data_IF_899824700308
#
_entry.id   IF_899824700308
#
_cell.length_a   1.000
_cell.length_b   1.000
_cell.length_c   1.000
_cell.angle_alpha   90.00
_cell.angle_beta   90.00
_cell.angle_gamma   90.00
#
_symmetry.space_group_name_H-M   'P 1'
#
loop_
_entity.id
_entity.type
_entity.pdbx_description
1 polymer ?
#
# COMPACT_ATOMS: atom_id res chain seq x y z
N UNK A 1 -74.91 20.17 -13.53
CA UNK A 1 -73.76 21.16 -13.41
C UNK A 1 -74.16 21.91 -11.79
N UNK A 2 -73.86 21.09 -11.03
CA UNK A 2 -73.95 21.55 -9.39
C UNK A 2 -72.32 22.21 -8.80
N UNK A 3 -71.99 23.15 -8.98
CA UNK A 3 -71.33 24.13 -8.17
C UNK A 3 -70.56 23.89 -6.84
N UNK A 4 -70.59 22.93 -6.04
CA UNK A 4 -70.25 22.47 -4.43
C UNK A 4 -69.18 23.98 -4.16
N UNK A 5 -69.41 25.35 -3.51
CA UNK A 5 -68.79 25.94 -2.73
C UNK A 5 -68.44 25.71 -1.27
N UNK A 6 -67.35 25.11 -1.22
CA UNK A 6 -66.59 24.77 0.03
C UNK A 6 -65.13 24.26 -0.25
N UNK A 7 -64.38 25.00 -0.86
CA UNK A 7 -63.05 24.88 -0.54
C UNK A 7 -62.36 26.52 0.48
N UNK A 8 -62.22 25.49 1.61
CA UNK A 8 -62.27 26.96 2.29
C UNK A 8 -60.73 26.82 2.54
N UNK A 9 -59.91 27.47 2.72
CA UNK A 9 -58.35 27.99 2.56
C UNK A 9 -58.31 27.56 3.73
N UNK A 10 -57.80 26.22 4.31
CA UNK A 10 -57.49 25.78 5.47
C UNK A 10 -56.02 26.22 5.87
N UNK A 11 -55.66 27.41 6.17
CA UNK A 11 -54.27 28.41 6.42
C UNK A 11 -54.39 27.80 8.02
N UNK A 12 -53.87 26.41 7.71
CA UNK A 12 -53.02 25.92 9.11
C UNK A 12 -51.62 26.62 9.40
N UNK A 13 -51.59 28.04 9.92
CA UNK A 13 -50.78 28.57 10.82
C UNK A 13 -50.60 27.31 11.55
N UNK A 14 -49.06 27.32 11.40
CA UNK A 14 -48.40 26.02 12.17
C UNK A 14 -47.48 26.78 12.85
N UNK A 15 -48.41 27.34 14.26
CA UNK A 15 -47.26 27.79 15.19
C UNK A 15 -45.96 26.91 15.71
N UNK A 16 -44.92 27.60 14.82
CA UNK A 16 -43.42 27.19 15.41
C UNK A 16 -43.30 27.15 16.87
N UNK A 17 -43.73 26.26 17.86
CA UNK A 17 -43.16 25.77 19.41
C UNK A 17 -42.11 26.05 19.04
N UNK A 18 -41.09 27.12 19.08
CA UNK A 18 -39.65 27.32 19.22
C UNK A 18 -39.24 26.66 20.87
N UNK A 19 -38.55 25.51 20.75
CA UNK A 19 -38.31 24.99 22.02
C UNK A 19 -36.93 25.18 22.67
N UNK A 20 -36.87 25.47 23.61
CA UNK A 20 -35.18 25.73 24.06
C UNK A 20 -34.25 25.02 24.29
N UNK A 21 -32.94 25.67 24.39
CA UNK A 21 -31.85 24.81 24.31
C UNK A 21 -32.18 23.85 25.22
N UNK A 22 -32.86 23.97 27.12
CA UNK A 22 -33.43 23.01 28.05
C UNK A 22 -34.29 22.12 27.89
N UNK A 23 -35.13 22.15 27.01
CA UNK A 23 -36.46 21.77 26.46
C UNK A 23 -35.61 20.65 25.24
N UNK A 24 -34.93 21.16 24.35
CA UNK A 24 -34.58 20.08 23.80
C UNK A 24 -33.64 19.27 24.19
N UNK A 25 -32.32 19.55 25.25
CA UNK A 25 -31.45 18.75 25.38
C UNK A 25 -32.72 17.63 26.66
N UNK A 26 -33.33 17.88 26.98
CA UNK A 26 -34.26 17.21 28.09
C UNK A 26 -34.86 16.36 26.93
N UNK A 27 -35.63 16.46 26.05
CA UNK A 27 -36.07 15.64 25.22
C UNK A 27 -35.54 14.42 24.09
N UNK A 28 -33.84 15.32 24.06
CA UNK A 28 -32.96 14.24 23.32
C UNK A 28 -32.69 13.09 24.36
N UNK A 29 -32.54 13.62 25.83
CA UNK A 29 -32.17 12.51 26.95
C UNK A 29 -33.02 11.89 27.12
N UNK A 30 -34.71 11.87 26.65
CA UNK A 30 -35.80 11.13 27.15
C UNK A 30 -36.27 10.16 25.88
N UNK A 31 -35.49 10.82 24.63
CA UNK A 31 -35.42 10.07 23.48
C UNK A 31 -34.50 9.04 23.23
N UNK A 32 -33.30 9.15 24.07
CA UNK A 32 -32.04 8.20 24.28
C UNK A 32 -32.39 7.11 25.00
N UNK A 33 -33.16 7.39 25.96
CA UNK A 33 -33.92 6.16 27.20
C UNK A 33 -34.80 5.22 26.81
N UNK A 34 -35.40 5.89 25.52
CA UNK A 34 -35.66 4.66 24.69
C UNK A 34 -35.72 4.36 23.44
N UNK A 35 -34.46 5.22 22.85
CA UNK A 35 -33.80 4.77 21.67
C UNK A 35 -33.44 3.42 21.61
N UNK A 36 -33.75 2.82 20.24
CA UNK A 36 -33.13 1.36 20.00
C UNK A 36 -31.50 1.11 19.86
N UNK A 37 -30.99 0.21 20.18
CA UNK A 37 -29.09 0.33 20.08
C UNK A 37 -29.05 0.10 18.94
N UNK A 38 -29.56 -0.34 18.09
CA UNK A 38 -29.32 0.09 16.36
C UNK A 38 -29.95 0.81 15.72
N UNK A 39 -29.88 2.08 15.02
CA UNK A 39 -30.17 2.69 13.45
C UNK A 39 -31.44 1.72 13.17
N UNK A 40 -30.87 0.41 12.95
CA UNK A 40 -31.73 -0.36 12.04
C UNK A 40 -32.97 -0.87 12.89
N UNK A 41 -33.29 -0.51 14.08
CA UNK A 41 -34.28 -1.45 14.88
C UNK A 41 -35.51 0.33 14.93
N UNK A 42 -35.13 0.82 14.50
CA UNK A 42 -35.74 2.51 14.11
C UNK A 42 -36.87 2.18 12.80
N UNK A 43 -36.63 1.56 11.74
CA UNK A 43 -37.17 1.42 10.31
C UNK A 43 -37.61 0.20 10.75
N UNK A 44 -39.23 -0.30 11.05
CA UNK A 44 -39.93 -1.41 10.84
C UNK A 44 -40.12 -2.08 9.66
N UNK A 45 -39.33 -1.54 8.40
CA UNK A 45 -38.80 -2.05 6.93
C UNK A 45 -38.63 -3.32 7.02
N UNK A 46 -39.28 -4.30 6.73
CA UNK A 46 -38.41 -6.04 6.61
C UNK A 46 -37.31 -5.82 5.47
N UNK A 47 -36.25 -6.11 6.07
CA UNK A 47 -34.72 -6.61 5.34
C UNK A 47 -35.47 -7.14 4.15
N UNK A 48 -35.33 -6.44 2.78
CA UNK A 48 -35.62 -7.51 1.72
C UNK A 48 -34.50 -8.40 1.77
N UNK A 49 -34.36 -9.73 2.03
CA UNK A 49 -33.76 -10.89 2.03
C UNK A 49 -32.36 -10.58 0.56
N UNK A 50 -32.94 -10.00 -0.50
CA UNK A 50 -32.15 -9.51 -2.23
C UNK A 50 -32.62 -7.91 -1.56
N UNK A 51 -31.53 -7.69 -2.81
CA UNK A 51 -31.08 -5.94 -2.88
C UNK A 51 -32.52 -5.80 -3.97
N UNK A 52 -32.80 -4.82 -3.75
CA UNK A 52 -34.00 -4.83 -5.03
C UNK A 52 -33.39 -4.14 -6.52
N UNK A 53 -33.66 -5.18 -6.70
CA UNK A 53 -33.56 -5.15 -8.54
C UNK A 53 -32.11 -6.40 -8.37
N UNK A 54 -32.03 -7.17 -7.75
CA UNK A 54 -31.48 -8.22 -7.32
C UNK A 54 -30.59 -9.06 -8.63
N UNK A 55 -31.86 -9.68 -9.51
CA UNK A 55 -31.95 -10.55 -10.56
C UNK A 55 -31.58 -9.28 -11.69
N UNK A 56 -32.03 -8.29 -11.71
CA UNK A 56 -31.71 -7.24 -12.80
C UNK A 56 -30.43 -7.07 -12.92
N UNK A 57 -29.27 -7.00 -11.63
CA UNK A 57 -27.76 -6.57 -11.38
C UNK A 57 -27.13 -7.86 -12.01
N UNK A 58 -27.70 -8.73 -11.74
CA UNK A 58 -27.02 -10.36 -12.36
C UNK A 58 -27.29 -9.93 -13.94
N UNK A 59 -28.39 -10.06 -13.99
CA UNK A 59 -28.68 -10.00 -15.80
C UNK A 59 -27.61 -9.12 -16.55
N UNK A 60 -27.43 -7.83 -15.96
CA UNK A 60 -26.42 -6.27 -16.08
C UNK A 60 -24.99 -7.00 -15.95
N UNK A 61 -24.52 -7.63 -15.20
CA UNK A 61 -23.11 -7.94 -15.12
C UNK A 61 -21.97 -8.33 -16.05
N UNK A 62 -23.32 -9.01 -16.79
CA UNK A 62 -22.06 -9.01 -18.11
C UNK A 62 -21.58 -7.50 -19.04
N UNK A 63 -22.75 -6.86 -18.58
CA UNK A 63 -22.16 -5.46 -19.42
C UNK A 63 -20.68 -4.83 -18.88
N UNK A 64 -20.28 -5.19 -17.31
CA UNK A 64 -18.74 -5.35 -16.98
C UNK A 64 -17.88 -5.79 -17.40
N UNK A 65 -18.21 -7.71 -18.23
CA UNK A 65 -17.19 -8.19 -18.92
C UNK A 65 -16.87 -7.50 -20.51
N UNK A 66 -17.98 -6.88 -21.00
CA UNK A 66 -18.37 -6.09 -22.16
C UNK A 66 -17.49 -5.02 -22.31
N UNK A 67 -17.40 -4.43 -20.82
CA UNK A 67 -16.50 -3.18 -20.82
C UNK A 67 -14.68 -3.12 -20.22
N UNK A 68 -14.85 -4.55 -20.20
CA UNK A 68 -13.39 -5.56 -20.04
C UNK A 68 -12.62 -5.60 -20.85
N UNK A 69 -14.02 -6.73 -21.70
CA UNK A 69 -12.82 -6.90 -23.39
C UNK A 69 -13.11 -5.61 -24.28
N UNK A 70 -14.13 -4.45 -24.42
CA UNK A 70 -13.69 -3.43 -25.04
C UNK A 70 -12.72 -2.26 -24.59
N UNK A 71 -11.94 -2.45 -23.72
CA UNK A 71 -10.81 -1.30 -23.08
C UNK A 71 -9.86 -1.75 -23.71
N UNK A 72 -9.12 -0.37 -24.47
CA UNK A 72 -7.74 -0.88 -25.44
C UNK A 72 -6.91 -1.33 -24.11
N UNK A 73 -6.14 -2.33 -24.65
CA UNK A 73 -5.06 -2.81 -23.55
C UNK A 73 -4.13 -1.64 -22.94
N UNK A 74 -4.61 -2.15 -21.37
CA UNK A 74 -3.87 -1.22 -20.75
C UNK A 74 -2.30 -0.80 -21.13
N UNK A 75 -2.45 0.78 -21.07
CA UNK A 75 -0.89 0.91 -21.32
C UNK A 75 -0.22 1.15 -19.90
N UNK A 76 1.23 0.59 -19.75
CA UNK A 76 1.75 0.21 -18.85
C UNK A 76 1.53 1.41 -17.51
N UNK A 77 1.68 1.31 -16.29
CA UNK A 77 1.44 2.40 -15.89
C UNK A 77 2.32 3.34 -15.67
N UNK A 78 2.67 4.36 -16.72
CA UNK A 78 3.99 5.27 -16.64
C UNK A 78 3.98 6.90 -15.89
N UNK A 79 3.84 6.39 -14.60
CA UNK A 79 3.64 6.92 -13.20
C UNK A 79 5.43 7.40 -12.90
N UNK A 80 6.04 8.54 -12.50
CA UNK A 80 7.34 8.54 -12.41
C UNK A 80 8.12 7.71 -11.46
N UNK A 81 7.02 7.35 -10.64
CA UNK A 81 7.35 6.56 -9.06
C UNK A 81 7.44 5.05 -9.69
N UNK A 82 7.14 4.54 -10.96
CA UNK A 82 6.84 3.23 -11.94
C UNK A 82 7.78 2.56 -12.81
N UNK A 83 8.37 4.02 -13.40
CA UNK A 83 9.04 3.94 -14.95
C UNK A 83 10.21 2.89 -14.42
N UNK A 84 11.14 3.04 -13.22
CA UNK A 84 11.87 1.75 -13.16
C UNK A 84 11.47 0.99 -12.12
N UNK A 85 11.02 -0.55 -12.45
CA UNK A 85 10.45 -1.39 -11.03
C UNK A 85 11.43 -0.70 -10.24
N UNK A 86 11.34 -0.48 -8.96
CA UNK A 86 12.31 -0.18 -7.90
C UNK A 86 12.42 -1.92 -7.32
N UNK A 87 11.98 -2.85 -8.23
CA UNK A 87 12.64 -4.41 -8.17
C UNK A 87 13.97 -4.32 -8.36
N UNK A 88 14.68 -4.79 -7.63
CA UNK A 88 16.16 -4.60 -7.65
C UNK A 88 16.40 -6.45 -7.99
N UNK A 89 15.64 -6.90 -7.73
CA UNK A 89 15.40 -8.45 -8.84
C UNK A 89 15.65 -8.82 -9.90
N UNK A 90 16.70 -8.54 -10.10
CA UNK A 90 17.33 -9.19 -11.22
C UNK A 90 17.17 -10.68 -11.17
N UNK A 91 16.59 -11.19 -12.24
CA UNK A 91 16.53 -12.30 -12.03
C UNK A 91 18.15 -13.08 -12.26
N UNK A 92 18.09 -13.18 -11.28
CA UNK A 92 20.09 -14.48 -11.03
C UNK A 92 19.81 -14.71 -11.66
N UNK A 93 20.26 -14.80 -13.34
CA UNK A 93 21.23 -15.63 -14.28
C UNK A 93 22.38 -15.90 -13.08
N UNK A 94 22.13 -16.68 -12.94
CA UNK A 94 23.30 -17.56 -11.56
C UNK A 94 24.33 -17.98 -13.16
N UNK A 95 25.24 -16.88 -12.97
CA UNK A 95 26.75 -17.11 -13.51
C UNK A 95 27.37 -17.41 -11.78
N UNK A 96 27.24 -18.42 -11.89
CA UNK A 96 28.08 -19.40 -10.60
C UNK A 96 29.43 -18.51 -10.32
N UNK A 97 30.10 -17.40 -10.92
CA UNK A 97 31.19 -16.81 -10.89
C UNK A 97 31.37 -15.21 -10.07
N UNK A 98 30.06 -14.79 -10.22
CA UNK A 98 29.56 -13.54 -9.64
C UNK A 98 29.11 -13.72 -8.23
N UNK A 99 29.73 -12.87 -7.36
CA UNK A 99 29.03 -12.59 -5.40
C UNK A 99 27.53 -12.24 -6.00
N UNK A 100 26.90 -12.40 -5.51
CA UNK A 100 25.29 -12.02 -5.00
C UNK A 100 25.50 -10.99 -4.36
N UNK A 101 24.45 -9.91 -5.10
CA UNK A 101 24.68 -8.22 -4.45
C UNK A 101 24.01 -8.19 -2.99
N UNK A 102 25.34 -7.90 -2.06
CA UNK A 102 24.51 -8.12 -0.23
C UNK A 102 23.73 -6.85 -0.70
N UNK A 103 22.43 -7.67 -0.07
CA UNK A 103 20.98 -7.00 0.36
C UNK A 103 21.55 -6.17 1.38
N UNK A 104 21.29 -4.71 0.81
CA UNK A 104 22.19 -3.82 1.98
C UNK A 104 21.16 -2.86 3.10
N UNK A 105 19.55 -3.85 2.75
CA UNK A 105 18.39 -3.45 3.96
C UNK A 105 18.23 -4.33 4.51
N UNK A 106 18.47 -5.58 4.04
CA UNK A 106 18.68 -6.79 5.49
C UNK A 106 19.43 -7.39 6.16
N UNK A 107 20.79 -6.65 6.16
CA UNK A 107 22.14 -6.78 6.93
C UNK A 107 21.98 -5.82 8.37
N UNK A 108 21.17 -6.43 9.35
CA UNK A 108 21.68 -5.52 10.24
C UNK A 108 22.82 -6.03 11.25
N UNK A 109 24.14 -5.67 10.81
CA UNK A 109 25.08 -6.09 11.35
C UNK A 109 25.39 -5.63 13.32
N UNK A 110 24.85 -6.60 14.17
CA UNK A 110 24.82 -6.29 14.83
C UNK A 110 26.60 -6.28 16.10
N UNK A 111 27.20 -5.58 15.47
CA UNK A 111 28.90 -5.31 16.42
C UNK A 111 28.15 -4.65 17.95
N UNK A 112 28.28 -5.90 19.20
CA UNK A 112 28.67 -5.68 20.57
C UNK A 112 29.39 -4.48 20.45
N UNK A 113 29.73 -3.19 21.15
CA UNK A 113 30.94 -2.62 21.34
C UNK A 113 31.88 -3.33 22.60
N UNK A 114 32.99 -2.72 22.43
CA UNK A 114 34.22 -3.13 23.56
C UNK A 114 33.44 -3.50 24.98
N UNK A 115 33.01 -2.19 25.38
CA UNK A 115 32.18 -1.81 26.52
C UNK A 115 31.42 -2.99 27.08
N UNK A 116 30.31 -3.27 26.12
CA UNK A 116 29.00 -4.52 25.89
C UNK A 116 29.27 -5.85 26.10
N UNK A 117 30.75 -5.95 25.95
CA UNK A 117 31.63 -7.18 25.64
C UNK A 117 32.26 -8.01 26.93
N UNK A 118 32.71 -6.73 27.70
CA UNK A 118 33.68 -6.59 28.33
C UNK A 118 32.47 -6.39 29.80
N UNK A 119 31.38 -6.29 29.67
CA UNK A 119 30.30 -5.57 30.78
C UNK A 119 29.48 -7.22 30.85
N UNK A 120 29.09 -8.20 29.73
CA UNK A 120 28.73 -9.51 29.52
C UNK A 120 29.46 -10.47 30.26
N UNK A 121 31.07 -9.87 30.36
CA UNK A 121 31.80 -11.34 30.81
C UNK A 121 32.39 -10.56 32.19
N UNK A 122 31.61 -9.71 32.63
CA UNK A 122 32.01 -8.96 33.92
C UNK A 122 32.43 -9.75 35.38
N UNK A 123 31.12 -11.06 34.96
CA UNK A 123 31.36 -12.31 36.44
C UNK A 123 31.94 -13.26 36.03
N UNK A 124 33.29 -13.27 35.18
CA UNK A 124 33.52 -14.86 34.71
C UNK A 124 35.23 -14.33 35.36
N UNK A 125 35.84 -14.91 35.97
CA UNK A 125 37.25 -15.23 36.61
C UNK A 125 38.18 -15.76 35.40
N UNK A 126 39.26 -14.69 35.42
CA UNK A 126 40.28 -14.79 34.34
C UNK A 126 41.40 -14.74 34.69
N UNK A 127 42.16 -16.27 34.82
CA UNK A 127 43.81 -16.39 35.24
C UNK A 127 44.40 -16.39 34.06
N UNK A 128 45.95 -16.00 34.65
CA UNK A 128 46.53 -16.35 33.68
C UNK A 128 46.87 -17.60 32.96
N UNK A 129 47.12 -17.89 32.37
CA UNK A 129 47.22 -19.19 31.84
C UNK A 129 49.11 -19.46 31.69
N UNK A 130 49.75 -18.93 31.99
CA UNK A 130 51.19 -18.95 32.62
C UNK A 130 51.39 -17.73 33.41
N UNK A 131 52.43 -17.84 34.17
CA UNK A 131 52.65 -16.26 35.44
C UNK A 131 54.17 -15.09 34.06
N UNK A 132 53.11 -14.56 33.45
CA UNK A 132 53.93 -13.19 32.61
C UNK A 132 53.46 -13.22 31.58
N UNK A 133 52.45 -14.21 31.11
CA UNK A 133 51.69 -14.26 29.86
C UNK A 133 50.34 -13.50 29.49
N UNK A 134 50.02 -12.63 28.52
CA UNK A 134 48.85 -11.48 28.86
C UNK A 134 47.54 -12.40 28.57
N UNK A 135 47.70 -13.71 28.18
CA UNK A 135 46.67 -14.24 27.63
C UNK A 135 45.89 -15.09 29.52
N UNK A 136 44.96 -14.64 29.53
CA UNK A 136 44.15 -15.25 30.45
C UNK A 136 43.02 -16.07 29.90
N UNK A 137 42.78 -17.30 30.84
CA UNK A 137 41.36 -18.05 30.53
C UNK A 137 40.86 -17.97 31.37
N UNK A 138 39.03 -18.89 31.02
CA UNK A 138 38.38 -18.43 32.06
C UNK A 138 38.17 -19.47 32.42
N UNK A 139 38.78 -19.34 34.08
CA UNK A 139 38.84 -20.46 35.39
C UNK A 139 37.75 -20.76 36.27
N UNK A 140 37.07 -19.58 36.03
CA UNK A 140 35.63 -19.59 37.27
C UNK A 140 34.98 -18.55 36.74
N UNK A 141 33.84 -18.43 37.50
CA UNK A 141 32.24 -17.71 37.41
C UNK A 141 31.33 -18.54 36.94
N UNK A 142 30.62 -17.66 36.18
CA UNK A 142 29.19 -17.92 35.25
C UNK A 142 29.70 -18.56 34.32
N UNK A 143 30.25 -19.70 34.10
CA UNK A 143 30.85 -20.57 32.57
C UNK A 143 30.10 -21.88 32.52
N UNK A 144 29.48 -22.17 31.43
CA UNK A 144 29.07 -23.10 31.01
C UNK A 144 30.27 -23.86 30.03
N UNK A 145 30.07 -25.01 30.72
CA UNK A 145 31.20 -26.16 29.51
C UNK A 145 29.96 -26.74 29.51
N UNK A 146 30.09 -27.42 28.07
CA UNK A 146 29.80 -28.94 27.02
C UNK A 146 30.55 -29.68 26.48
N UNK A 147 31.08 -30.52 26.80
CA UNK A 147 32.20 -31.63 25.93
C UNK A 147 33.55 -30.96 26.14
N UNK A 148 33.82 -30.58 27.31
CA UNK A 148 35.09 -29.64 27.05
C UNK A 148 35.39 -28.07 26.40
N UNK A 149 34.36 -27.87 25.55
CA UNK A 149 34.26 -26.44 25.27
C UNK A 149 33.47 -25.83 25.85
N UNK A 150 33.99 -24.32 26.17
CA UNK A 150 33.03 -23.12 26.59
C UNK A 150 32.22 -23.22 25.85
N UNK A 151 31.03 -23.20 25.99
CA UNK A 151 29.62 -22.80 25.39
C UNK A 151 28.49 -21.57 26.21
N UNK A 152 29.33 -20.87 27.10
CA UNK A 152 29.04 -19.77 27.39
C UNK A 152 29.59 -18.84 28.57
N UNK A 153 29.91 -17.76 28.68
CA UNK A 153 30.93 -16.82 29.52
C UNK A 153 29.94 -15.41 29.74
N UNK A 154 29.94 -15.49 30.81
CA UNK A 154 28.74 -14.31 31.59
C UNK A 154 27.37 -14.41 30.66
N UNK A 155 27.38 -13.59 30.35
CA UNK A 155 25.99 -13.16 29.19
C UNK A 155 26.20 -13.73 27.72
N UNK A 156 27.34 -13.93 27.55
CA UNK A 156 27.86 -14.66 26.25
C UNK A 156 28.02 -15.44 25.54
N UNK A 157 27.06 -15.95 25.07
CA UNK A 157 26.63 -17.57 24.36
C UNK A 157 27.68 -18.13 23.20
N UNK A 158 27.85 -18.70 22.87
CA UNK A 158 29.26 -19.04 21.98
C UNK A 158 28.54 -20.34 21.58
N UNK A 159 27.47 -20.64 20.62
CA UNK A 159 27.09 -21.20 20.01
C UNK A 159 27.05 -21.42 18.69
N UNK A 160 27.39 -22.42 17.92
CA UNK A 160 26.82 -23.02 16.49
C UNK A 160 25.45 -23.72 17.49
N UNK A 161 24.20 -23.27 17.11
CA UNK A 161 23.38 -23.29 18.21
C UNK A 161 22.63 -24.36 16.88
N UNK A 162 21.97 -25.57 17.10
CA UNK A 162 21.17 -26.15 16.63
C UNK A 162 19.92 -25.49 16.42
N UNK A 163 19.39 -25.23 14.98
CA UNK A 163 18.52 -24.03 14.62
C UNK A 163 17.46 -23.86 15.26
N UNK A 164 16.98 -24.85 16.36
CA UNK A 164 15.44 -24.91 16.53
C UNK A 164 15.12 -24.66 17.95
N UNK A 165 14.94 -23.50 18.33
CA UNK A 165 14.50 -22.43 19.50
C UNK A 165 13.21 -22.75 19.30
N UNK A 166 12.23 -23.25 20.67
CA UNK A 166 10.99 -22.59 20.33
C UNK A 166 10.41 -21.07 21.03
N UNK A 167 9.68 -20.50 20.67
CA UNK A 167 9.03 -19.43 20.27
C UNK A 167 8.15 -19.07 20.18
N UNK A 168 7.66 -18.23 21.20
CA UNK A 168 5.87 -17.69 20.72
C UNK A 168 5.62 -16.47 19.97
N UNK A 169 4.62 -16.50 19.00
CA UNK A 169 4.67 -15.05 17.92
C UNK A 169 3.18 -14.99 18.50
N UNK A 170 2.99 -13.80 18.37
CA UNK A 170 1.72 -13.17 17.87
C UNK A 170 0.88 -12.96 16.99
N UNK A 171 -0.38 -13.41 16.44
CA UNK A 171 -0.84 -13.34 14.91
C UNK A 171 -0.73 -11.66 14.79
N UNK A 172 -0.96 -11.50 13.48
CA UNK A 172 -1.44 -9.98 12.91
C UNK A 172 -3.01 -10.15 12.51
N UNK A 173 -3.47 -9.32 13.45
CA UNK A 173 -5.21 -9.63 13.60
C UNK A 173 -5.36 -8.62 15.51
N UNK A 174 -6.63 -8.24 15.05
CA UNK A 174 -6.80 -8.08 16.20
C UNK A 174 -7.49 -8.88 17.72
N UNK A 175 -7.16 -10.70 17.22
CA UNK A 175 -7.39 -11.30 18.89
C UNK A 175 -6.48 -11.35 18.77
N UNK A 176 -5.48 -10.95 19.96
CA UNK A 176 -4.63 -11.01 20.91
C UNK A 176 -3.71 -12.62 21.56
N UNK A 177 -4.49 -13.32 20.66
CA UNK A 177 -4.16 -15.01 20.89
C UNK A 177 -2.62 -14.94 20.38
N UNK A 178 -1.87 -15.78 21.94
CA UNK A 178 -0.40 -16.34 22.13
C UNK A 178 -0.55 -17.53 21.37
N UNK A 179 0.27 -18.10 20.29
CA UNK A 179 0.34 -19.40 19.59
C UNK A 179 1.62 -19.34 19.86
N UNK A 180 2.13 -20.82 20.41
CA UNK A 180 3.33 -21.39 20.32
C UNK A 180 3.72 -21.69 19.08
N UNK A 181 5.01 -20.96 18.22
CA UNK A 181 4.94 -21.43 16.77
C UNK A 181 6.68 -22.37 17.06
N UNK A 182 6.12 -23.58 16.53
CA UNK A 182 7.25 -24.46 16.19
C UNK A 182 7.42 -24.07 14.64
N UNK A 183 8.91 -23.55 14.37
CA UNK A 183 9.46 -23.37 13.03
C UNK A 183 10.88 -22.69 13.44
N UNK A 184 11.64 -24.02 12.30
CA UNK A 184 12.91 -22.74 12.25
C UNK A 184 13.11 -21.90 11.55
N UNK A 185 13.41 -20.75 12.98
CA UNK A 185 13.77 -19.65 12.13
C UNK A 185 14.42 -19.29 11.22
N UNK A 186 13.89 -18.51 9.86
CA UNK A 186 15.14 -18.53 9.05
C UNK A 186 16.31 -17.97 9.36
N UNK A 187 17.41 -19.54 9.01
CA UNK A 187 18.62 -19.07 9.42
C UNK A 187 18.84 -17.19 9.48
N UNK A 188 18.91 -16.94 10.30
CA UNK A 188 19.34 -15.25 10.11
C UNK A 188 21.27 -15.52 9.91
N UNK A 189 20.70 -14.73 8.07
CA UNK A 189 22.26 -14.50 7.38
C UNK A 189 22.85 -13.57 8.28
N UNK A 190 22.61 -13.94 9.32
CA UNK A 190 24.25 -12.77 11.02
C UNK A 190 25.46 -13.29 9.97
N UNK A 191 26.04 -12.91 8.81
CA UNK A 191 27.30 -13.14 8.65
C UNK A 191 27.97 -13.32 9.63
N UNK A 192 29.10 -14.08 9.66
CA UNK A 192 30.23 -14.89 10.49
C UNK A 192 30.36 -13.26 11.31
N UNK A 193 30.32 -13.66 13.32
CA UNK A 193 30.74 -12.44 13.97
C UNK A 193 31.85 -12.15 13.70
N UNK A 194 31.86 -10.70 13.31
CA UNK A 194 33.04 -10.24 13.08
C UNK A 194 33.07 -9.37 14.32
N UNK A 195 34.13 -9.44 14.82
CA UNK A 195 35.14 -8.55 16.06
C UNK A 195 34.49 -7.07 15.87
N UNK A 196 34.66 -6.53 17.25
CA UNK A 196 34.36 -4.94 17.64
C UNK A 196 34.85 -4.11 16.48
N UNK A 197 36.19 -4.47 15.97
CA UNK A 197 36.69 -3.49 15.28
C UNK A 197 35.80 -3.20 13.53
N UNK A 198 36.27 -2.37 12.78
CA UNK A 198 35.73 -1.84 11.65
C UNK A 198 36.58 -2.36 10.56
N UNK A 199 36.20 -3.23 9.83
CA UNK A 199 37.29 -3.40 8.77
C UNK A 199 37.15 -2.36 7.33
N UNK A 200 37.88 -1.36 7.81
CA UNK A 200 37.96 -0.42 6.69
C UNK A 200 38.08 0.03 5.72
N UNK A 201 39.03 -1.32 5.30
CA UNK A 201 38.94 -1.92 3.38
C UNK A 201 37.56 -2.29 3.42
N UNK A 202 36.83 -3.53 3.92
CA UNK A 202 35.70 -3.77 3.00
C UNK A 202 34.50 -3.02 3.16
N UNK A 203 34.49 -1.86 3.77
CA UNK A 203 33.31 -0.92 4.25
C UNK A 203 34.03 0.52 3.25
N UNK A 204 35.22 0.26 2.67
CA UNK A 204 35.63 1.29 1.20
C UNK A 204 35.46 0.57 0.25
N UNK A 205 35.70 -0.43 0.01
CA UNK A 205 35.08 -1.76 -0.83
C UNK A 205 33.24 -1.23 -1.34
N UNK A 206 32.68 -1.49 -0.14
CA UNK A 206 31.02 -1.64 -0.16
C UNK A 206 30.63 -0.11 -0.98
N UNK A 207 31.18 0.79 -0.24
CA UNK A 207 30.94 2.19 -1.16
C UNK A 207 31.38 2.65 -1.97
N UNK A 208 32.82 2.33 -2.51
CA UNK A 208 33.66 2.37 -3.93
C UNK A 208 32.55 1.51 -5.17
N UNK A 209 31.58 0.61 -4.60
CA UNK A 209 31.06 -0.14 -5.27
C UNK A 209 29.63 -0.06 -5.66
N UNK A 210 28.87 1.11 -4.22
CA UNK A 210 27.74 1.91 -4.72
C UNK A 210 27.67 2.78 -5.57
N UNK A 211 29.24 3.79 -5.30
CA UNK A 211 29.04 4.84 -5.84
C UNK A 211 29.05 4.48 -7.51
N UNK A 212 29.89 3.44 -7.97
CA UNK A 212 30.20 3.11 -9.46
C UNK A 212 28.41 2.16 -9.88
N UNK A 213 27.89 1.81 -8.64
CA UNK A 213 26.50 1.30 -9.12
C UNK A 213 25.73 2.62 -9.09
N UNK A 214 25.51 4.00 -8.36
CA UNK A 214 24.88 5.15 -8.71
C UNK A 214 25.35 6.16 -9.51
N UNK A 215 26.78 5.76 -10.25
CA UNK A 215 27.20 6.74 -11.17
C UNK A 215 27.98 8.14 -10.43
N UNK A 216 28.17 7.97 -9.13
CA UNK A 216 28.12 9.04 -8.19
C UNK A 216 29.82 8.58 -7.75
N UNK A 217 30.35 9.58 -6.85
CA UNK A 217 32.02 9.71 -6.05
C UNK A 217 31.27 8.99 -4.95
N UNK A 218 32.23 7.74 -4.28
CA UNK A 218 32.46 7.22 -3.55
C UNK A 218 32.24 7.97 -2.23
N UNK A 219 30.91 7.80 -0.87
CA UNK A 219 30.89 8.77 -0.04
C UNK A 219 32.28 8.56 0.88
N UNK A 220 32.86 9.28 0.78
CA UNK A 220 33.82 9.53 2.02
C UNK A 220 33.25 9.00 3.53
N UNK A 221 33.77 8.18 4.01
CA UNK A 221 34.06 7.77 4.98
C UNK A 221 34.18 9.20 6.41
N UNK A 222 33.25 9.72 6.88
CA UNK A 222 33.72 10.75 7.76
C UNK A 222 33.65 10.41 8.89
N UNK A 223 34.40 9.92 9.56
CA UNK A 223 34.82 9.11 11.04
C UNK A 223 34.46 9.99 11.74
N UNK A 224 33.65 9.62 12.46
CA UNK A 224 33.21 10.52 13.78
C UNK A 224 34.23 10.60 14.79
N UNK A 225 35.46 11.04 14.36
CA UNK A 225 36.74 11.45 15.11
C UNK A 225 36.44 13.13 15.97
N UNK A 226 37.10 13.13 16.95
CA UNK A 226 36.39 14.56 17.62
C UNK A 226 37.12 15.67 16.98
N UNK A 227 37.52 15.27 16.01
CA UNK A 227 38.23 16.37 14.96
C UNK A 227 36.96 17.02 13.43
N UNK A 228 36.63 15.75 13.20
CA UNK A 228 35.30 15.51 12.51
C UNK A 228 34.11 16.73 12.85
N UNK A 229 33.85 15.82 14.56
CA UNK A 229 32.59 16.55 15.03
C UNK A 229 33.08 17.99 15.48
N UNK A 230 34.51 18.57 15.80
CA UNK A 230 34.47 19.87 16.53
C UNK A 230 34.46 20.78 14.95
N UNK A 231 34.98 19.76 13.72
CA UNK A 231 34.57 21.07 12.09
C UNK A 231 33.14 20.89 12.00
N UNK A 232 32.31 19.78 12.31
CA UNK A 232 30.69 20.15 11.98
C UNK A 232 30.11 20.91 13.07
N UNK A 233 30.78 20.92 14.27
CA UNK A 233 30.35 22.44 14.97
C UNK A 233 30.81 23.79 14.57
N UNK A 234 31.63 24.04 13.90
CA UNK A 234 32.60 24.58 13.47
C UNK A 234 31.81 25.38 12.22
N UNK A 235 31.35 24.59 11.63
CA UNK A 235 30.37 24.90 9.94
C UNK A 235 29.15 25.20 10.70
N UNK A 236 28.21 24.83 11.67
CA UNK A 236 27.11 24.76 11.91
C UNK A 236 27.22 26.18 12.85
N UNK A 237 28.26 26.55 13.54
CA UNK A 237 28.29 27.91 13.71
C UNK A 237 29.10 28.71 12.97
N UNK A 238 29.17 28.87 11.98
CA UNK A 238 29.20 29.91 10.60
C UNK A 238 27.86 30.26 9.95
N UNK A 239 27.15 29.07 10.08
CA UNK A 239 25.78 29.17 9.44
C UNK A 239 25.02 29.64 10.54
N UNK A 240 25.19 29.60 11.69
CA UNK A 240 24.57 29.81 12.99
C UNK A 240 23.42 30.89 13.45
N UNK A 241 24.44 32.37 12.94
CA UNK A 241 24.88 34.21 12.75
C UNK A 241 23.48 33.88 11.05
N UNK A 242 24.16 33.25 9.98
CA UNK A 242 23.17 33.72 8.47
C UNK A 242 21.77 33.83 8.57
N UNK A 243 21.24 34.59 7.98
CA UNK A 243 19.35 34.81 8.08
C UNK A 243 19.64 33.13 7.19
N UNK A 244 18.97 32.56 7.68
CA UNK A 244 18.17 31.32 7.07
C UNK A 244 17.65 31.86 5.64
N UNK A 245 17.44 31.09 4.52
CA UNK A 245 16.95 31.56 3.35
C UNK A 245 15.50 31.77 3.49
N UNK A 246 14.84 32.56 3.27
CA UNK A 246 13.31 32.96 3.54
C UNK A 246 12.82 32.07 2.64
N UNK A 247 12.00 30.77 3.32
CA UNK A 247 11.24 29.58 3.21
C UNK A 247 10.09 30.55 2.42
N UNK A 248 9.72 29.95 1.21
CA UNK A 248 8.19 30.76 0.91
C UNK A 248 7.48 30.55 1.95
N UNK A 249 6.09 30.94 2.09
CA UNK A 249 5.25 30.75 2.92
C UNK A 249 3.96 29.64 2.48
N UNK A 250 3.53 29.25 3.61
CA UNK A 250 2.58 27.99 3.24
C UNK A 250 1.40 28.43 2.64
N UNK A 251 0.93 29.39 2.63
CA UNK A 251 -0.16 30.01 1.64
C UNK A 251 0.01 30.30 0.44
N UNK A 252 1.51 30.21 -0.12
CA UNK A 252 1.91 30.66 -1.65
C UNK A 252 1.05 29.75 -2.53
N UNK A 253 0.77 30.00 -3.74
CA UNK A 253 -0.01 29.54 -4.76
C UNK A 253 1.59 28.49 -5.70
N UNK A 254 1.07 26.95 -5.90
CA UNK A 254 2.17 26.33 -6.50
C UNK A 254 2.85 26.42 -7.23
N UNK A 255 2.50 27.55 -8.43
CA UNK A 255 3.35 27.46 -9.57
C UNK A 255 4.04 29.14 -9.17
N UNK A 256 3.62 29.77 -7.64
CA UNK A 256 4.40 30.74 -7.25
C UNK A 256 5.81 30.54 -6.39
N UNK A 257 5.41 28.85 -5.96
CA UNK A 257 6.13 28.63 -5.01
C UNK A 257 7.64 27.44 -6.14
N UNK A 258 6.87 27.13 -6.84
CA UNK A 258 7.78 26.63 -7.82
C UNK A 258 9.06 27.66 -8.52
N UNK A 259 8.18 28.42 -8.99
CA UNK A 259 8.89 29.85 -9.42
C UNK A 259 10.32 30.35 -8.57
N UNK A 260 9.44 30.16 -7.49
CA UNK A 260 10.28 30.33 -5.94
C UNK A 260 11.77 29.53 -5.86
N UNK A 261 11.58 28.50 -6.25
CA UNK A 261 12.53 27.12 -6.52
C UNK A 261 13.15 26.73 -7.73
N UNK A 262 12.89 28.30 -8.87
CA UNK A 262 13.29 27.77 -10.23
C UNK A 262 12.96 26.71 -11.27
N UNK A 263 11.67 26.35 -10.49
CA UNK A 263 11.17 25.28 -11.46
C UNK A 263 10.30 25.90 -12.38
N UNK A 264 10.04 24.67 -13.42
CA UNK A 264 9.01 25.87 -14.49
C UNK A 264 7.65 25.33 -13.84
N UNK A 265 6.46 25.93 -14.38
CA UNK A 265 5.33 26.28 -14.24
C UNK A 265 4.43 25.09 -14.37
N UNK A 266 3.07 24.65 -13.44
CA UNK A 266 2.53 23.70 -13.82
C UNK A 266 1.55 24.23 -14.70
N UNK A 267 1.48 23.15 -15.53
CA UNK A 267 -0.87 23.66 -16.08
C UNK A 267 -1.75 22.98 -15.18
N UNK A 268 -2.66 23.55 -14.34
CA UNK A 268 -3.52 23.21 -13.68
C UNK A 268 -4.69 22.74 -14.54
N UNK A 269 -4.14 21.26 -14.65
CA UNK A 269 -5.38 20.58 -15.05
C UNK A 269 -6.53 20.86 -14.62
N UNK A 270 -8.20 21.28 -15.22
CA UNK A 270 -9.36 21.48 -14.63
C UNK A 270 -10.34 20.51 -14.29
N UNK A 271 -9.70 19.41 -14.66
CA UNK A 271 -10.57 18.01 -14.21
C UNK A 271 -10.00 17.34 -13.10
N UNK A 272 -11.18 17.06 -12.41
CA UNK A 272 -10.82 16.47 -11.05
C UNK A 272 -9.59 14.91 -10.94
N UNK A 273 -8.66 15.29 -11.30
CA UNK A 273 -7.79 14.62 -11.48
C UNK A 273 -6.81 13.46 -9.70
N UNK A 274 -7.44 12.25 -10.00
CA UNK A 274 -6.63 11.96 -8.74
C UNK A 274 -5.29 11.99 -8.55
N UNK A 275 -4.60 12.04 -7.29
CA UNK A 275 -3.23 12.25 -6.81
C UNK A 275 -2.28 11.49 -7.79
N UNK A 276 -2.49 10.18 -8.69
CA UNK A 276 -2.17 9.26 -9.38
C UNK A 276 -1.70 10.46 -10.80
N UNK A 277 -3.01 11.14 -11.21
CA UNK A 277 -3.30 11.98 -12.66
C UNK A 277 -3.73 10.46 -13.20
N UNK A 278 -4.48 9.39 -12.67
CA UNK A 278 -5.12 8.43 -13.56
C UNK A 278 -6.48 8.99 -13.46
N UNK A 279 -6.97 8.65 -14.93
CA UNK A 279 -8.92 8.52 -14.88
C UNK A 279 -9.99 7.74 -14.52
N UNK A 280 -9.06 6.46 -13.93
CA UNK A 280 -9.57 5.48 -13.38
C UNK A 280 -9.22 5.32 -12.23
N UNK A 281 -10.06 5.06 -11.37
CA UNK A 281 -10.05 4.76 -9.57
C UNK A 281 -9.11 3.71 -9.11
N UNK A 282 -9.19 3.06 -10.15
CA UNK A 282 -8.63 1.60 -9.84
C UNK A 282 -6.88 1.87 -9.41
N UNK A 283 -6.77 2.76 -10.46
CA UNK A 283 -5.38 2.83 -10.43
C UNK A 283 -4.60 3.28 -9.13
N UNK A 284 -5.41 4.04 -8.44
CA UNK A 284 -4.93 4.57 -7.38
C UNK A 284 -4.44 3.51 -5.93
N UNK A 285 -5.16 2.15 -6.10
CA UNK A 285 -5.40 1.57 -5.27
C UNK A 285 -4.22 -0.49 -5.19
N UNK A 286 -3.12 -0.02 -4.90
CA UNK A 286 -2.11 -1.16 -5.47
C UNK A 286 -2.47 -2.76 -5.06
N UNK A 287 -3.43 -3.03 -4.38
CA UNK A 287 -4.64 -3.68 -4.53
C UNK A 287 -5.13 -4.61 -5.84
N UNK A 288 -5.38 -3.56 -6.95
CA UNK A 288 -5.71 -3.49 -8.12
C UNK A 288 -4.97 -3.93 -8.91
N UNK A 289 -2.99 -3.49 -8.84
CA UNK A 289 -2.26 -3.09 -9.52
C UNK A 289 -1.19 -4.57 -9.84
N UNK A 290 -1.06 -5.04 -10.86
CA UNK A 290 -0.61 -6.16 -11.22
C UNK A 290 1.12 -5.95 -11.06
N UNK A 291 1.69 -5.92 -10.31
CA UNK A 291 3.40 -6.04 -10.22
C UNK A 291 3.73 -7.13 -11.10
N UNK A 292 4.37 -7.08 -12.50
CA UNK A 292 4.87 -8.00 -12.87
C UNK A 292 6.20 -8.22 -11.93
N UNK A 293 6.66 -10.12 -12.38
CA UNK A 293 7.11 -10.36 -11.22
C UNK A 293 8.88 -10.01 -12.03
N UNK A 294 8.65 -9.93 -13.43
CA UNK A 294 10.06 -9.55 -14.36
C UNK A 294 10.59 -8.38 -14.26
N UNK A 295 11.67 -7.71 -14.08
CA UNK A 295 11.58 -6.75 -14.23
C UNK A 295 11.60 -5.75 -15.47
N UNK A 296 11.06 -6.45 -16.73
CA UNK A 296 11.35 -5.43 -17.76
C UNK A 296 9.79 -5.13 -17.81
N UNK A 297 8.89 -5.40 -17.33
CA UNK A 297 7.68 -4.92 -17.43
C UNK A 297 6.98 -4.10 -16.46
N UNK A 298 6.42 -2.40 -16.85
CA UNK A 298 5.77 -1.79 -15.98
C UNK A 298 4.48 -2.55 -14.98
N UNK A 299 4.58 -1.77 -13.91
CA UNK A 299 3.02 -2.10 -13.20
C UNK A 299 1.82 -1.88 -13.84
N UNK A 300 1.34 -3.22 -14.65
CA UNK A 300 0.35 -3.20 -15.51
C UNK A 300 -1.30 -3.50 -14.11
N UNK A 301 -2.36 -2.81 -14.53
CA UNK A 301 -3.34 -3.19 -13.69
C UNK A 301 -3.94 -4.08 -14.03
N UNK A 302 -4.11 -4.79 -12.75
CA UNK A 302 -4.84 -6.71 -12.74
C UNK A 302 -5.77 -6.30 -13.34
N UNK A 303 -5.96 -6.37 -14.45
CA UNK A 303 -7.22 -7.03 -15.41
C UNK A 303 -7.55 -8.50 -15.24
N UNK A 304 -8.36 -8.40 -15.19
CA UNK A 304 -8.77 -10.11 -14.85
C UNK A 304 -8.38 -10.30 -16.27
N UNK A 305 -7.56 -11.25 -15.96
CA UNK A 305 -7.53 -11.68 -17.65
C UNK A 305 -8.38 -11.64 -18.88
N UNK A 306 -8.07 -10.85 -19.62
CA UNK A 306 -9.47 -10.93 -20.47
C UNK A 306 -9.31 -12.07 -21.61
N UNK A 307 -9.86 -13.00 -21.04
CA UNK A 307 -9.99 -14.68 -21.60
C UNK A 307 -10.33 -14.81 -23.38
N UNK A 308 -10.80 -13.58 -24.04
CA UNK A 308 -11.55 -12.99 -24.78
C UNK A 308 -10.89 -12.16 -25.80
N UNK A 309 -10.86 -12.46 -26.86
CA UNK A 309 -10.75 -11.31 -28.15
C UNK A 309 -11.96 -10.73 -28.17
N UNK A 310 -12.06 -9.04 -28.11
CA UNK A 310 -13.26 -7.97 -28.57
C UNK A 310 -13.69 -8.95 -30.32
N UNK A 311 -11.98 -9.01 -31.03
CA UNK A 311 -12.90 -9.12 -32.43
C UNK A 311 -13.43 -10.88 -32.53
N UNK A 312 -13.20 -11.81 -31.64
CA UNK A 312 -14.18 -12.86 -31.77
C UNK A 312 -14.96 -12.66 -31.39
N UNK A 313 -15.49 -11.74 -30.50
CA UNK A 313 -16.72 -11.98 -29.69
C UNK A 313 -17.83 -11.14 -30.58
N UNK A 314 -17.50 -10.03 -31.17
CA UNK A 314 -18.02 -9.18 -31.78
C UNK A 314 -18.68 -9.69 -33.32
N UNK A 315 -17.51 -10.96 -33.78
CA UNK A 315 -17.92 -11.98 -35.04
C UNK A 315 -19.24 -12.55 -34.40
N UNK A 316 -19.52 -13.40 -33.18
CA UNK A 316 -20.41 -13.98 -32.89
C UNK A 316 -21.69 -13.22 -32.64
N UNK A 317 -21.66 -11.76 -32.41
CA UNK A 317 -22.80 -10.88 -31.92
C UNK A 317 -23.15 -10.52 -33.60
N UNK A 318 -24.77 -10.23 -33.28
CA UNK A 318 -25.02 -9.25 -34.05
C UNK A 318 -24.72 -7.98 -34.68
N UNK A 319 -24.77 -7.23 -35.39
CA UNK A 319 -23.95 -5.88 -35.46
C UNK A 319 -24.68 -5.04 -34.73
N UNK A 320 -26.50 -4.92 -34.55
CA UNK A 320 -27.58 -4.43 -33.53
C UNK A 320 -27.12 -4.61 -31.65
N UNK A 321 -26.56 -5.61 -31.43
CA UNK A 321 -26.29 -5.76 -30.47
C UNK A 321 -24.75 -5.51 -29.91
N UNK A 322 -24.24 -5.02 -30.55
CA UNK A 322 -23.08 -4.32 -30.30
C UNK A 322 -23.08 -3.02 -30.20
N UNK A 323 -23.91 -2.41 -30.89
CA UNK A 323 -24.12 -1.39 -31.26
C UNK A 323 -24.67 -0.65 -29.79
N UNK A 324 -25.70 -1.53 -29.57
CA UNK A 324 -26.55 -1.21 -27.81
C UNK A 324 -25.62 -1.33 -26.68
N UNK A 325 -24.67 -2.46 -26.99
CA UNK A 325 -23.37 -2.88 -25.95
C UNK A 325 -22.39 -1.67 -25.50
N UNK A 326 -22.07 -0.92 -26.92
CA UNK A 326 -21.25 0.19 -27.01
C UNK A 326 -21.59 1.52 -26.78
N UNK A 327 -23.14 1.54 -27.02
CA UNK A 327 -24.20 2.64 -26.42
C UNK A 327 -24.47 2.04 -24.72
N UNK A 328 -24.33 1.28 -24.42
CA UNK A 328 -24.60 1.34 -22.99
C UNK A 328 -23.10 1.39 -22.31
N UNK A 329 -22.11 1.83 -22.50
CA UNK A 329 -20.43 2.17 -21.73
C UNK A 329 -20.71 3.83 -21.49
N UNK A 330 -21.50 4.06 -22.40
CA UNK A 330 -21.67 5.74 -22.43
C UNK A 330 -22.72 6.51 -22.08
N UNK A 331 -24.01 5.53 -22.14
CA UNK A 331 -25.29 6.08 -22.03
C UNK A 331 -25.42 7.00 -20.41
N UNK A 332 -26.15 7.57 -19.84
CA UNK A 332 -26.86 8.14 -19.18
C UNK A 332 -27.42 7.77 -18.73
N UNK A 333 -28.55 7.14 -19.37
CA UNK A 333 -29.95 6.65 -19.03
C UNK A 333 -30.52 5.66 -20.10
N UNK A 334 -31.48 5.09 -20.10
CA UNK A 334 -32.02 3.72 -20.76
C UNK A 334 -32.59 4.91 -22.32
N UNK A 335 -33.08 6.15 -22.33
CA UNK A 335 -33.20 6.56 -23.04
C UNK A 335 -32.55 6.57 -24.60
N UNK A 336 -31.05 6.98 -23.85
CA UNK A 336 -30.03 6.86 -24.89
C UNK A 336 -29.95 6.15 -25.76
N UNK A 337 -29.88 4.64 -24.69
CA UNK A 337 -29.54 3.42 -25.55
C UNK A 337 -30.65 3.35 -26.70
N UNK A 338 -32.08 3.56 -26.34
CA UNK A 338 -33.39 3.07 -27.53
C UNK A 338 -33.48 4.09 -28.22
N UNK A 339 -32.67 5.71 -28.53
CA UNK A 339 -31.96 6.43 -29.40
C UNK A 339 -31.06 5.88 -30.23
N UNK A 340 -30.64 5.05 -29.81
CA UNK A 340 -29.67 4.35 -30.18
C UNK A 340 -29.80 3.49 -31.75
N UNK A 341 -31.05 2.94 -31.50
CA UNK A 341 -31.99 1.98 -32.10
C UNK A 341 -33.00 2.53 -32.77
N UNK A 342 -32.89 3.76 -32.47
CA UNK A 342 -33.80 4.48 -33.49
C UNK A 342 -35.52 4.87 -32.85
N UNK A 343 -35.56 4.45 -31.53
CA UNK A 343 -36.89 4.73 -31.16
C UNK A 343 -36.66 6.28 -30.44
N UNK A 344 -37.60 7.00 -29.76
CA UNK A 344 -37.83 8.32 -29.32
C UNK A 344 -38.77 8.40 -28.22
N UNK A 345 -38.20 9.14 -26.58
CA UNK A 345 -39.11 9.49 -26.16
C UNK A 345 -39.28 8.18 -24.82
N UNK A 346 -40.81 7.95 -24.37
CA UNK A 346 -41.09 7.00 -23.65
C UNK A 346 -40.69 5.79 -24.49
N UNK A 347 -41.06 5.64 -25.36
CA UNK A 347 -41.01 4.23 -26.26
C UNK A 347 -39.18 3.73 -26.07
N UNK A 348 -38.39 5.03 -26.58
CA UNK A 348 -36.92 4.79 -26.17
C UNK A 348 -36.44 3.65 -25.31
N UNK A 349 -36.94 4.23 -23.88
CA UNK A 349 -36.40 3.92 -22.53
C UNK A 349 -37.03 2.51 -22.48
N UNK A 350 -38.26 1.98 -22.85
CA UNK A 350 -39.11 0.90 -23.06
C UNK A 350 -38.37 -0.03 -24.11
N UNK A 351 -38.04 0.21 -24.66
CA UNK A 351 -37.09 -0.27 -25.91
C UNK A 351 -35.63 -0.33 -25.94
N UNK A 352 -35.08 0.85 -25.39
CA UNK A 352 -33.99 0.84 -24.85
C UNK A 352 -33.40 -0.37 -23.71
N UNK A 353 -34.12 -0.30 -22.35
CA UNK A 353 -34.04 -1.44 -21.59
C UNK A 353 -34.16 -3.24 -22.33
N UNK A 354 -34.98 -3.06 -23.16
CA UNK A 354 -35.73 -4.48 -23.84
C UNK A 354 -34.11 -4.44 -25.07
N UNK A 355 -33.87 -3.83 -25.46
CA UNK A 355 -32.66 -4.31 -26.27
C UNK A 355 -31.71 -4.57 -25.57
N UNK A 356 -31.39 -3.74 -24.45
CA UNK A 356 -29.81 -3.92 -23.75
C UNK A 356 -30.12 -5.27 -23.10
N UNK A 357 -31.22 -5.98 -22.51
CA UNK A 357 -31.29 -7.14 -22.03
C UNK A 357 -31.10 -8.23 -22.47
N UNK A 358 -31.73 -8.15 -24.37
CA UNK A 358 -31.41 -9.37 -25.23
C UNK A 358 -30.11 -9.13 -25.13
N UNK A 359 -29.47 -8.22 -25.86
CA UNK A 359 -28.04 -7.86 -26.21
C UNK A 359 -27.23 -8.84 -25.27
N UNK A 360 -27.47 -8.46 -23.68
CA UNK A 360 -26.84 -9.01 -22.76
C UNK A 360 -27.15 -10.48 -22.25
N UNK A 361 -28.16 -10.83 -22.62
CA UNK A 361 -28.25 -12.57 -22.65
C UNK A 361 -27.84 -13.10 -23.56
N UNK A 362 -27.51 -13.00 -25.16
CA UNK A 362 -26.37 -13.12 -25.93
C UNK A 362 -25.67 -13.50 -25.82
N UNK A 363 -24.48 -12.54 -25.17
CA UNK A 363 -23.39 -12.20 -24.64
C UNK A 363 -22.76 -13.16 -23.44
N UNK A 364 -24.03 -13.10 -22.67
CA UNK A 364 -23.94 -13.97 -21.42
C UNK A 364 -23.64 -15.36 -22.25
N UNK A 365 -24.54 -16.09 -23.20
CA UNK A 365 -24.56 -17.47 -23.73
C UNK A 365 -22.98 -17.77 -24.56
N UNK A 366 -22.75 -16.44 -25.05
CA UNK A 366 -21.54 -16.41 -25.92
C UNK A 366 -20.11 -16.45 -25.35
N UNK A 367 -20.35 -16.12 -23.98
CA UNK A 367 -19.31 -16.02 -23.00
C UNK A 367 -19.09 -17.41 -21.83
N UNK A 368 -19.90 -17.88 -21.85
CA UNK A 368 -20.10 -19.10 -21.26
C UNK A 368 -20.19 -20.37 -22.27
N UNK A 369 -20.00 -20.30 -23.79
CA UNK A 369 -20.15 -21.15 -24.44
C UNK A 369 -18.45 -21.65 -24.61
N UNK A 370 -17.38 -20.28 -24.23
CA UNK A 370 -16.54 -20.43 -24.61
C UNK A 370 -15.72 -20.59 -23.39
#
# INVERSE_FOLDING_TARGET
MRKDPNNGQRSRTYEIHVRTTAQHRAAVAAWREHAPANDSDIFTTSRSSSPRHAGLSDDLAVILKWRAISRPPAEPLRTNWSIIPANDNFEEEERDDEPAPPIVECEHEIRPTVGALMAAVKNVELEPHRPGLIDRRPVGGDIEKRGGQIVRLGALRFGIMPTVADGTTTRPGNNRQIISWRGKRPVDRFGRAKGADLDEEEEFAKRQRLANWLGCYAGEFIPQTAESRRKARERANRVKDRPLPALPPTTMPLNEARAFAGLPPVEQDPRPVLPTGSLDVGDIFSSWVAMPKKANQGATIRDDEHTFDRAEVVSKLPAQDVTVLDAALTARNMTDIGNVVGFAGKVAERKGRQALQEACERLSKILSAA
#
